data_IF_353866087322
#
_entry.id   IF_353866087322
#
_cell.length_a   1.000
_cell.length_b   1.000
_cell.length_c   1.000
_cell.angle_alpha   90.00
_cell.angle_beta   90.00
_cell.angle_gamma   90.00
#
_symmetry.space_group_name_H-M   'P 1'
#
loop_
_entity.id
_entity.type
_entity.pdbx_description
1 polymer ?
#
# COMPACT_ATOMS: atom_id res chain seq x y z
N UNK A 1 4.86 -40.91 8.59
CA UNK A 1 4.76 -40.75 10.53
C UNK A 1 6.41 -40.45 10.83
N UNK A 2 6.62 -39.15 10.92
CA UNK A 2 7.90 -38.05 11.24
C UNK A 2 7.08 -36.66 11.60
N UNK A 3 6.57 -36.41 10.74
CA UNK A 3 5.96 -34.97 11.05
C UNK A 3 5.00 -34.37 12.56
N UNK A 4 4.78 -35.71 12.64
CA UNK A 4 4.11 -35.54 13.94
C UNK A 4 4.44 -35.70 15.31
N UNK A 5 5.74 -36.64 15.14
CA UNK A 5 6.88 -36.88 16.41
C UNK A 5 7.31 -35.84 16.32
N UNK A 6 8.11 -35.28 15.51
CA UNK A 6 9.68 -34.60 15.51
C UNK A 6 8.78 -33.09 15.83
N UNK A 7 7.61 -32.42 15.02
CA UNK A 7 6.68 -31.03 14.89
C UNK A 7 5.58 -30.87 15.38
N UNK A 8 5.18 -32.32 16.20
CA UNK A 8 3.87 -31.91 16.73
C UNK A 8 2.38 -32.03 15.16
N UNK A 9 2.89 -31.84 14.31
CA UNK A 9 1.99 -31.58 13.09
C UNK A 9 1.41 -32.71 12.40
N UNK A 10 0.03 -32.80 11.90
CA UNK A 10 -0.43 -34.02 11.41
C UNK A 10 -1.13 -33.19 10.16
N UNK A 11 -2.10 -34.00 9.23
CA UNK A 11 -2.46 -33.27 8.03
C UNK A 11 -4.10 -32.38 8.31
N UNK A 12 -3.96 -32.51 9.82
CA UNK A 12 -5.76 -31.20 9.98
C UNK A 12 -5.24 -30.37 10.95
N UNK A 13 -3.48 -30.72 10.81
CA UNK A 13 -3.02 -29.23 11.71
C UNK A 13 -2.72 -28.10 10.92
N UNK A 14 -3.38 -26.61 11.64
CA UNK A 14 -2.93 -25.59 11.13
C UNK A 14 -1.41 -25.31 10.11
N UNK A 15 -2.08 -24.74 8.37
CA UNK A 15 -0.54 -24.48 8.05
C UNK A 15 -0.26 -22.73 7.94
N UNK A 16 -0.70 -22.03 8.85
CA UNK A 16 -0.35 -21.18 9.50
C UNK A 16 -0.10 -20.79 11.23
N UNK A 17 0.81 -20.33 11.75
CA UNK A 17 1.18 -20.58 13.12
C UNK A 17 1.05 -18.79 13.46
N UNK A 18 0.31 -18.63 14.77
CA UNK A 18 0.33 -17.20 15.26
C UNK A 18 1.29 -16.48 16.18
N UNK A 19 1.70 -15.77 15.19
CA UNK A 19 3.36 -15.41 16.23
C UNK A 19 2.85 -14.59 17.22
N UNK A 20 1.70 -13.60 16.86
CA UNK A 20 1.14 -12.37 18.18
C UNK A 20 0.72 -10.95 17.25
N UNK A 21 0.34 -10.28 18.14
CA UNK A 21 -0.03 -9.10 17.74
C UNK A 21 1.24 -7.92 18.88
N UNK A 22 0.45 -6.87 18.08
CA UNK A 22 1.42 -5.38 18.02
C UNK A 22 0.43 -4.20 18.10
N UNK A 23 0.31 -3.35 19.23
CA UNK A 23 -0.21 -2.45 18.59
C UNK A 23 0.61 -1.17 18.00
N UNK A 24 0.05 -0.56 17.08
CA UNK A 24 0.59 1.17 16.67
C UNK A 24 -0.04 2.19 17.03
N UNK A 25 0.58 2.78 17.39
CA UNK A 25 0.58 4.21 18.29
C UNK A 25 1.28 5.23 17.00
N UNK A 26 0.83 6.30 17.35
CA UNK A 26 1.23 7.36 16.75
C UNK A 26 3.24 7.32 16.58
N UNK A 27 3.38 7.33 15.46
CA UNK A 27 4.99 7.87 15.51
C UNK A 27 5.97 6.60 15.24
N UNK A 28 5.02 5.09 16.02
CA UNK A 28 5.51 3.63 15.80
C UNK A 28 5.95 3.17 14.72
N UNK A 29 7.09 2.93 14.42
CA UNK A 29 7.14 2.54 12.44
C UNK A 29 7.32 0.41 13.02
N UNK A 30 7.10 -0.37 12.10
CA UNK A 30 7.02 -1.56 12.22
C UNK A 30 7.70 -2.42 11.08
N UNK A 31 8.84 -2.80 11.02
CA UNK A 31 9.11 -3.51 9.63
C UNK A 31 8.96 -5.09 9.51
N UNK A 32 8.59 -5.62 8.98
CA UNK A 32 8.64 -7.50 9.14
C UNK A 32 8.57 -7.69 7.51
N UNK A 33 8.90 -9.34 6.83
CA UNK A 33 8.73 -9.52 5.72
C UNK A 33 7.57 -10.08 5.26
N UNK A 34 7.73 -9.89 4.10
CA UNK A 34 6.32 -9.98 3.00
C UNK A 34 5.80 -11.10 3.44
N UNK A 35 6.18 -12.62 3.78
CA UNK A 35 6.19 -13.84 3.99
C UNK A 35 5.13 -13.71 5.14
N UNK A 36 5.26 -13.02 6.13
CA UNK A 36 4.08 -13.02 7.38
C UNK A 36 2.74 -12.51 6.89
N UNK A 37 1.90 -13.12 7.36
CA UNK A 37 0.49 -13.09 6.84
C UNK A 37 0.13 -11.73 8.14
N UNK A 38 -0.44 -10.95 8.11
CA UNK A 38 -0.96 -9.84 8.74
C UNK A 38 -2.13 -9.27 8.53
N UNK A 39 -3.17 -8.54 9.64
CA UNK A 39 -4.03 -8.35 9.14
C UNK A 39 -4.00 -6.72 10.29
N UNK A 40 -4.40 -5.92 9.96
CA UNK A 40 -5.21 -4.91 10.66
C UNK A 40 -6.60 -4.89 11.24
N UNK A 41 -6.50 -4.47 12.56
CA UNK A 41 -8.18 -4.83 13.43
C UNK A 41 -8.67 -3.65 13.03
N UNK A 42 -9.91 -4.04 12.62
CA UNK A 42 -11.10 -2.44 12.95
C UNK A 42 -10.45 -1.58 14.30
N UNK A 43 -11.08 -0.34 14.00
CA UNK A 43 -10.45 0.23 15.11
C UNK A 43 -11.65 1.85 14.69
N UNK A 44 -11.71 1.93 16.41
CA UNK A 44 -12.71 3.30 15.95
C UNK A 44 -12.13 4.63 16.94
N UNK A 45 -12.90 5.37 17.03
CA UNK A 45 -12.11 6.53 17.86
C UNK A 45 -13.19 6.26 19.63
N UNK A 46 -12.57 6.29 19.98
CA UNK A 46 -12.47 6.18 21.60
C UNK A 46 -13.97 7.18 21.96
N UNK A 47 -13.97 8.48 21.53
CA UNK A 47 -15.26 9.39 21.50
C UNK A 47 -15.41 9.45 19.95
N UNK A 48 -16.73 8.82 19.79
CA UNK A 48 -17.28 8.81 18.33
C UNK A 48 -18.29 10.54 17.88
N UNK A 49 -18.07 11.19 18.99
CA UNK A 49 -18.31 12.48 18.45
C UNK A 49 -17.29 13.73 18.36
N UNK A 50 -15.99 13.10 18.52
CA UNK A 50 -14.58 13.89 18.06
C UNK A 50 -14.16 13.58 16.70
N UNK A 51 -13.52 14.80 15.96
CA UNK A 51 -12.70 14.23 14.79
C UNK A 51 -11.53 13.56 15.09
N UNK A 52 -10.99 12.01 14.28
CA UNK A 52 -10.12 11.88 14.38
C UNK A 52 -9.73 10.72 12.87
N UNK A 53 -8.41 10.55 12.73
CA UNK A 53 -7.77 9.37 11.65
C UNK A 53 -7.14 8.87 11.51
N UNK A 54 -6.89 8.31 11.18
CA UNK A 54 -5.65 7.31 10.89
C UNK A 54 -5.18 7.66 9.42
N UNK A 55 -3.66 7.55 9.76
CA UNK A 55 -2.60 7.72 8.53
C UNK A 55 -1.54 6.75 8.67
N UNK A 56 -1.64 5.92 7.66
CA UNK A 56 -0.19 4.91 7.54
C UNK A 56 0.51 4.87 6.52
N UNK A 57 1.68 5.31 6.50
CA UNK A 57 2.83 5.15 5.37
C UNK A 57 3.53 3.67 5.29
N UNK A 58 2.92 3.07 3.96
CA UNK A 58 3.84 1.85 3.93
C UNK A 58 4.64 1.78 3.01
N UNK A 59 5.90 1.18 3.05
CA UNK A 59 6.98 1.15 2.12
C UNK A 59 7.50 -0.26 1.80
N UNK A 60 7.12 -0.71 0.98
CA UNK A 60 7.35 -1.95 0.05
C UNK A 60 8.94 -2.04 -0.76
N UNK A 61 9.73 -2.66 0.19
CA UNK A 61 11.06 -2.99 0.06
C UNK A 61 11.27 -3.87 -1.06
N UNK A 62 11.89 -3.38 -2.39
CA UNK A 62 11.88 -4.87 -3.60
C UNK A 62 13.52 -5.19 -3.28
N UNK A 63 13.33 -6.27 -4.02
CA UNK A 63 14.62 -6.75 -3.95
C UNK A 63 15.54 -6.18 -4.87
N UNK A 64 16.98 -5.89 -4.45
CA UNK A 64 17.96 -4.48 -5.23
C UNK A 64 18.59 -5.12 -6.51
N UNK A 65 18.54 -6.53 -6.89
CA UNK A 65 18.93 -7.46 -7.68
C UNK A 65 17.60 -7.06 -8.96
N UNK A 66 16.70 -6.95 -8.45
CA UNK A 66 15.76 -6.68 -9.34
C UNK A 66 15.72 -4.98 -9.70
N UNK A 67 15.63 -4.88 -10.92
CA UNK A 67 15.68 -3.18 -11.68
C UNK A 67 14.16 -2.77 -11.80
N UNK A 68 13.58 -2.12 -11.08
CA UNK A 68 12.42 -1.69 -11.44
C UNK A 68 12.51 0.01 -11.68
N UNK A 69 11.44 0.16 -12.31
CA UNK A 69 11.54 2.57 -12.30
C UNK A 69 11.12 2.97 -11.16
N UNK A 70 12.68 3.91 -10.90
CA UNK A 70 12.73 4.38 -9.78
C UNK A 70 11.65 5.45 -9.82
N UNK A 71 11.10 6.23 -8.60
CA UNK A 71 10.28 7.17 -8.60
C UNK A 71 11.35 8.54 -8.46
N UNK A 72 12.73 8.20 -8.45
CA UNK A 72 13.81 9.33 -8.99
C UNK A 72 13.56 9.75 -10.67
N UNK A 73 13.14 8.67 -11.23
CA UNK A 73 12.82 9.20 -12.98
C UNK A 73 11.37 9.06 -13.41
N UNK A 74 10.37 9.54 -12.55
CA UNK A 74 9.08 9.54 -12.60
C UNK A 74 8.76 11.31 -12.80
N UNK A 75 8.59 11.77 -13.52
CA UNK A 75 7.97 13.12 -13.23
C UNK A 75 6.72 13.22 -12.41
N UNK A 76 6.36 14.14 -11.87
CA UNK A 76 5.79 14.60 -10.87
C UNK A 76 4.11 14.62 -11.51
N UNK A 77 3.45 13.48 -10.49
CA UNK A 77 2.62 13.39 -11.61
C UNK A 77 1.29 14.29 -10.37
N UNK A 78 1.20 14.99 -9.72
CA UNK A 78 0.49 16.12 -9.37
C UNK A 78 0.25 17.43 -9.96
N UNK A 79 -0.93 17.93 -10.90
CA UNK A 79 -1.30 18.98 -11.19
C UNK A 79 -0.08 20.51 -10.62
N UNK A 80 -0.63 20.32 -9.80
CA UNK A 80 -0.35 21.36 -9.09
C UNK A 80 1.15 21.81 -8.28
N UNK A 81 2.61 20.73 -8.58
CA UNK A 81 3.53 20.83 -8.58
C UNK A 81 4.46 21.62 -10.18
N UNK A 82 3.48 21.38 -10.72
CA UNK A 82 3.88 22.06 -12.04
C UNK A 82 3.78 23.70 -11.93
N UNK A 83 3.22 24.02 -10.98
CA UNK A 83 3.08 25.57 -11.08
C UNK A 83 4.18 26.47 -10.88
N UNK A 84 5.34 25.30 -9.63
CA UNK A 84 6.59 26.27 -8.80
C UNK A 84 7.51 25.62 -10.01
N UNK A 85 7.42 25.13 -10.86
CA UNK A 85 8.19 24.63 -11.97
C UNK A 85 8.49 25.26 -13.22
N UNK A 86 7.27 25.69 -13.35
CA UNK A 86 6.98 26.43 -14.83
C UNK A 86 7.52 27.84 -14.19
N UNK A 87 7.46 28.39 -13.07
CA UNK A 87 7.72 29.52 -12.61
C UNK A 87 9.18 30.25 -13.03
N UNK A 88 10.28 28.48 -13.14
CA UNK A 88 11.35 28.51 -13.76
C UNK A 88 11.55 28.94 -14.93
N UNK A 89 10.74 28.94 -15.61
CA UNK A 89 10.50 28.74 -17.12
C UNK A 89 10.56 30.28 -18.28
N UNK A 90 10.69 30.12 -19.05
CA UNK A 90 10.58 30.77 -20.21
C UNK A 90 9.06 31.22 -20.63
N UNK A 91 8.39 30.16 -20.38
CA UNK A 91 6.60 29.88 -20.72
C UNK A 91 5.88 31.11 -19.69
N UNK A 92 5.54 32.16 -20.84
CA UNK A 92 4.10 33.13 -19.80
C UNK A 92 3.24 32.50 -18.74
N UNK A 93 3.22 33.42 -18.18
CA UNK A 93 1.56 32.86 -16.86
C UNK A 93 0.65 32.82 -17.53
N UNK A 94 -0.33 33.53 -18.90
CA UNK A 94 -1.49 33.05 -19.33
C UNK A 94 -0.92 31.80 -20.44
N UNK A 95 0.00 31.11 -20.64
CA UNK A 95 0.27 29.76 -21.16
C UNK A 95 0.77 28.81 -20.28
N UNK A 96 0.78 29.03 -18.74
CA UNK A 96 0.91 27.90 -18.19
C UNK A 96 -0.36 26.47 -18.20
N UNK A 97 -1.45 26.88 -18.51
CA UNK A 97 -2.67 25.95 -18.06
C UNK A 97 -2.77 24.91 -19.49
N UNK A 98 -2.41 25.85 -20.65
CA UNK A 98 -2.23 25.33 -21.82
C UNK A 98 -1.00 24.36 -21.60
N UNK A 99 0.45 24.38 -21.44
CA UNK A 99 1.45 23.64 -21.42
C UNK A 99 1.48 22.75 -20.66
N UNK A 100 0.23 22.33 -19.37
CA UNK A 100 0.50 21.50 -18.31
C UNK A 100 -0.64 20.44 -19.18
N UNK A 101 -1.31 20.80 -19.77
CA UNK A 101 -2.24 19.59 -20.48
C UNK A 101 -1.39 18.73 -21.57
N UNK A 102 -0.14 19.18 -22.34
CA UNK A 102 0.66 18.29 -22.84
C UNK A 102 1.70 17.79 -22.44
N UNK A 103 1.32 17.88 -20.90
CA UNK A 103 2.72 17.40 -19.96
C UNK A 103 2.33 15.45 -19.67
N UNK A 104 2.89 14.55 -20.29
CA UNK A 104 2.37 13.44 -19.96
C UNK A 104 2.77 12.74 -18.48
N UNK A 105 1.26 11.90 -18.03
CA UNK A 105 0.94 11.45 -16.90
C UNK A 105 0.88 12.22 -15.74
N UNK A 106 1.03 13.25 -15.95
CA UNK A 106 -0.42 14.24 -15.25
C UNK A 106 -1.48 13.59 -14.24
N UNK A 107 -2.28 13.78 -13.52
CA UNK A 107 -3.27 13.00 -13.19
C UNK A 107 -3.76 13.80 -12.46
N UNK A 108 -5.34 14.16 -12.34
CA UNK A 108 -6.07 14.80 -11.59
C UNK A 108 -6.39 13.97 -10.24
N UNK A 109 -6.71 14.62 -9.42
CA UNK A 109 -7.13 13.97 -7.96
C UNK A 109 -8.35 13.03 -8.28
N UNK A 110 -8.96 13.10 -9.06
CA UNK A 110 -10.21 12.10 -9.39
C UNK A 110 -9.85 10.79 -10.19
N UNK A 111 -8.52 10.78 -10.75
CA UNK A 111 -7.91 10.18 -11.44
C UNK A 111 -6.91 9.17 -10.95
N UNK A 112 -6.02 9.96 -9.98
CA UNK A 112 -5.46 8.80 -8.51
C UNK A 112 -6.08 8.37 -7.60
N UNK A 113 -7.51 8.85 -7.64
CA UNK A 113 -8.40 8.37 -6.78
C UNK A 113 -8.50 7.07 -6.98
N UNK A 114 -9.52 6.71 -8.89
CA UNK A 114 -9.56 5.76 -9.49
C UNK A 114 -8.53 4.75 -9.34
N UNK A 115 -7.76 5.13 -9.64
CA UNK A 115 -6.52 4.15 -9.79
C UNK A 115 -6.11 3.41 -8.24
N UNK A 116 -6.10 4.17 -7.35
CA UNK A 116 -6.28 3.87 -5.45
C UNK A 116 -7.37 2.57 -5.73
N UNK A 117 -8.70 2.88 -6.07
CA UNK A 117 -9.77 2.15 -5.81
C UNK A 117 -9.49 0.86 -6.45
N UNK A 118 -8.89 0.82 -7.82
CA UNK A 118 -8.64 -0.03 -8.99
C UNK A 118 -7.30 -1.36 -8.14
N UNK A 119 -6.49 -0.38 -7.50
CA UNK A 119 -5.36 -1.30 -6.88
C UNK A 119 -5.84 -1.90 -5.66
N UNK A 120 -6.36 -1.12 -5.12
CA UNK A 120 -7.00 -1.86 -3.81
C UNK A 120 -7.86 -2.87 -3.97
N UNK A 121 -9.15 -2.96 -5.23
CA UNK A 121 -9.95 -3.88 -5.71
C UNK A 121 -8.98 -5.16 -5.67
N UNK A 122 -7.61 -4.83 -6.86
CA UNK A 122 -7.01 -6.03 -7.28
C UNK A 122 -6.04 -6.85 -5.88
N UNK A 123 -5.65 -5.53 -5.01
CA UNK A 123 -4.82 -6.22 -4.28
C UNK A 123 -6.02 -7.34 -3.20
N UNK A 124 -7.11 -6.75 -3.00
CA UNK A 124 -8.20 -7.54 -2.33
C UNK A 124 -8.79 -8.75 -3.28
N UNK A 125 -8.51 -9.16 -4.26
CA UNK A 125 -8.36 -10.25 -5.44
C UNK A 125 -7.25 -11.05 -5.10
N UNK A 126 -6.30 -10.73 -4.63
CA UNK A 126 -4.92 -11.84 -4.72
C UNK A 126 -4.64 -12.16 -3.51
N UNK A 127 -5.37 -11.36 -2.62
CA UNK A 127 -5.18 -11.89 -1.06
C UNK A 127 -6.71 -12.81 -0.62
N UNK A 128 -7.65 -12.99 -1.60
CA UNK A 128 -8.90 -13.98 -1.20
C UNK A 128 -8.51 -15.19 -1.98
N UNK A 129 -8.02 -14.71 -3.09
CA UNK A 129 -7.31 -16.32 -3.96
C UNK A 129 -6.27 -17.09 -3.12
N UNK A 130 -5.31 -15.74 -2.55
CA UNK A 130 -3.86 -16.61 -1.80
C UNK A 130 -4.75 -17.44 -0.27
N UNK A 131 -5.86 -16.55 0.41
CA UNK A 131 -6.64 -17.43 1.49
C UNK A 131 -7.81 -18.74 1.16
N UNK A 132 -7.83 -18.46 0.01
CA UNK A 132 -8.71 -20.18 -0.57
C UNK A 132 -7.51 -21.27 -1.09
N UNK A 133 -6.31 -20.90 -1.69
CA UNK A 133 -5.85 -21.74 -2.06
C UNK A 133 -4.39 -22.57 -1.43
N UNK A 134 -4.07 -21.19 -0.61
CA UNK A 134 -2.52 -21.12 0.05
C UNK A 134 -2.51 -21.02 1.61
N UNK A 135 -3.66 -19.70 2.48
CA UNK A 135 -3.81 -19.98 3.41
C UNK A 135 -4.79 -20.37 3.89
N UNK A 136 -4.84 -21.15 5.21
CA UNK A 136 -6.69 -21.45 5.84
C UNK A 136 -7.31 -20.50 6.89
N UNK A 137 -6.17 -19.31 6.75
CA UNK A 137 -7.45 -18.31 7.53
C UNK A 137 -7.44 -17.07 6.52
N UNK A 138 -9.11 -16.52 6.54
CA UNK A 138 -9.26 -14.98 5.89
C UNK A 138 -8.82 -14.24 6.34
N UNK A 139 -7.77 -13.27 5.98
CA UNK A 139 -7.16 -12.21 6.40
C UNK A 139 -7.66 -10.74 5.57
N UNK A 140 -8.37 -9.92 6.00
CA UNK A 140 -8.70 -9.14 5.12
C UNK A 140 -7.23 -7.83 5.68
N UNK A 141 -6.94 -7.21 4.21
CA UNK A 141 -6.28 -6.34 5.27
C UNK A 141 -7.09 -4.81 5.14
#
# INVERSE_FOLDING_TARGET
MYWKDVYGIDQESPHSQYIGSLELPNGRCLVYPNRYQHKEQSFELADPTQPGHCKILTFFVVDPACRIVSTAHVAPQQPQWYNSSLDKTHIPPELWNDATQYIQGVQSPTEAKRYRDELTSDRTRIITAYNEYIYERVYNL
#
